data_IF_911305347583
#
_entry.id   IF_911305347583
#
_cell.length_a   1.000
_cell.length_b   1.000
_cell.length_c   1.000
_cell.angle_alpha   90.00
_cell.angle_beta   90.00
_cell.angle_gamma   90.00
#
_symmetry.space_group_name_H-M   'P 1'
#
loop_
_entity.id
_entity.type
_entity.pdbx_description
1 polymer ?
#
# COMPACT_ATOMS: atom_id res chain seq x y z
N UNK A 1 32.93 30.09 -41.99
CA UNK A 1 32.11 30.50 -40.67
C UNK A 1 32.11 29.50 -39.40
N UNK A 2 30.99 29.04 -39.68
CA UNK A 2 30.50 28.03 -38.91
C UNK A 2 31.75 26.97 -38.74
N UNK A 3 32.46 26.49 -39.39
CA UNK A 3 33.89 25.59 -39.04
C UNK A 3 35.14 26.37 -38.94
N UNK A 4 34.98 27.42 -38.20
CA UNK A 4 35.41 27.66 -37.79
C UNK A 4 35.57 28.03 -36.25
N UNK A 5 34.18 28.85 -35.99
CA UNK A 5 33.76 27.90 -34.72
C UNK A 5 33.57 26.88 -34.11
N UNK A 6 33.06 25.88 -34.87
CA UNK A 6 33.64 24.41 -34.42
C UNK A 6 35.28 24.14 -33.94
N UNK A 7 35.91 24.42 -34.83
CA UNK A 7 37.42 24.14 -34.37
C UNK A 7 38.09 24.90 -33.07
N UNK A 8 37.77 25.97 -33.02
CA UNK A 8 37.82 27.13 -32.12
C UNK A 8 37.06 26.48 -30.55
N UNK A 9 36.11 25.64 -31.02
CA UNK A 9 35.16 25.32 -29.63
C UNK A 9 36.13 24.18 -29.74
N UNK A 10 36.28 23.31 -30.63
CA UNK A 10 36.85 21.70 -30.44
C UNK A 10 38.42 22.43 -29.31
N UNK A 11 39.41 22.77 -29.40
CA UNK A 11 40.06 23.32 -29.39
C UNK A 11 40.32 24.04 -27.95
N UNK A 12 39.47 24.69 -27.20
CA UNK A 12 39.05 25.19 -25.83
C UNK A 12 38.79 23.81 -25.24
N UNK A 13 37.62 23.13 -25.83
CA UNK A 13 37.59 21.78 -25.01
C UNK A 13 38.45 20.95 -24.44
N UNK A 14 39.72 20.63 -25.76
CA UNK A 14 40.68 19.87 -25.32
C UNK A 14 41.59 20.37 -23.91
N UNK A 15 42.07 21.80 -24.48
CA UNK A 15 42.92 22.33 -23.62
C UNK A 15 42.58 22.35 -22.27
N UNK A 16 41.37 22.95 -22.01
CA UNK A 16 40.68 22.72 -20.33
C UNK A 16 39.55 22.20 -19.96
N UNK A 17 39.76 20.50 -20.94
CA UNK A 17 39.57 19.48 -20.43
C UNK A 17 39.45 18.87 -18.47
N UNK A 18 38.44 19.18 -17.57
CA UNK A 18 38.70 18.62 -16.25
C UNK A 18 37.95 17.23 -16.04
N UNK A 19 37.80 16.18 -15.50
CA UNK A 19 37.39 15.02 -15.78
C UNK A 19 35.93 15.44 -14.82
N UNK A 20 35.10 15.05 -15.09
CA UNK A 20 33.39 15.31 -14.82
C UNK A 20 33.80 14.47 -13.04
N UNK A 21 33.66 15.42 -12.22
CA UNK A 21 34.27 15.31 -10.80
C UNK A 21 32.93 14.34 -9.95
N UNK A 22 31.01 14.43 -10.69
CA UNK A 22 30.34 14.37 -9.68
C UNK A 22 30.26 12.90 -11.22
N UNK A 23 29.38 11.87 -10.45
CA UNK A 23 28.70 10.33 -10.90
C UNK A 23 27.15 11.05 -11.05
N UNK A 24 26.62 10.69 -11.94
CA UNK A 24 25.22 10.29 -12.14
C UNK A 24 24.75 8.90 -11.69
N UNK A 25 24.70 9.10 -10.65
CA UNK A 25 24.04 7.31 -9.96
C UNK A 25 22.40 7.38 -10.63
N UNK A 26 22.23 6.32 -11.98
CA UNK A 26 21.58 5.84 -12.22
C UNK A 26 20.48 4.80 -10.99
N UNK A 27 21.49 4.97 -9.86
CA UNK A 27 20.28 3.96 -8.87
C UNK A 27 19.79 5.22 -8.24
N UNK A 28 18.61 5.17 -8.74
CA UNK A 28 17.59 5.84 -8.21
C UNK A 28 17.12 4.62 -7.61
N UNK A 29 17.12 4.29 -6.09
CA UNK A 29 15.78 4.05 -5.37
C UNK A 29 14.75 4.61 -5.66
N UNK A 30 14.07 4.68 -6.68
CA UNK A 30 13.12 5.49 -7.45
C UNK A 30 11.94 4.97 -7.86
N UNK A 31 12.10 3.70 -7.68
CA UNK A 31 11.01 2.92 -7.40
C UNK A 31 10.53 3.00 -6.14
N UNK A 32 9.58 3.94 -5.72
CA UNK A 32 9.39 3.80 -4.31
C UNK A 32 8.20 2.75 -4.49
N UNK A 33 8.42 2.46 -3.66
CA UNK A 33 7.60 0.84 -3.79
C UNK A 33 6.24 1.46 -2.61
N UNK A 34 5.09 1.20 -2.91
CA UNK A 34 3.71 1.74 -1.92
C UNK A 34 3.59 1.07 -0.75
N UNK A 35 4.66 0.13 -0.76
CA UNK A 35 4.64 -0.20 0.87
C UNK A 35 6.14 0.89 1.59
N UNK A 36 6.66 1.39 1.20
CA UNK A 36 7.71 2.37 1.65
C UNK A 36 6.71 3.79 2.07
N UNK A 37 6.11 4.19 1.52
CA UNK A 37 4.93 5.10 1.73
C UNK A 37 3.92 5.09 2.71
N UNK A 38 3.60 3.50 2.56
CA UNK A 38 2.23 3.34 3.54
C UNK A 38 2.48 2.76 4.98
N UNK A 39 2.46 3.54 6.06
CA UNK A 39 2.93 2.99 7.58
C UNK A 39 2.42 1.77 8.02
N UNK A 40 3.16 0.88 8.53
CA UNK A 40 2.47 -0.65 8.96
C UNK A 40 1.88 -0.44 10.07
N UNK A 41 1.01 -0.20 10.28
CA UNK A 41 -0.22 -0.41 11.08
C UNK A 41 -0.90 -1.65 11.74
N UNK A 42 -1.18 -1.59 13.10
CA UNK A 42 -2.45 -2.82 12.82
C UNK A 42 -4.03 -2.46 12.38
N UNK A 43 -4.40 -3.42 11.95
CA UNK A 43 -5.80 -2.82 10.74
C UNK A 43 -6.76 -4.28 11.11
N UNK A 44 -8.06 -3.91 11.19
CA UNK A 44 -8.85 -5.07 11.43
C UNK A 44 -9.58 -5.45 9.67
N UNK A 45 -8.92 -6.92 9.71
CA UNK A 45 -10.47 -7.49 8.36
C UNK A 45 -11.42 -7.86 8.90
N UNK A 46 -12.80 -7.22 7.84
CA UNK A 46 -13.91 -8.12 7.91
C UNK A 46 -14.33 -8.93 6.91
N UNK A 47 -14.74 -9.89 6.81
CA UNK A 47 -15.27 -10.97 5.89
C UNK A 47 -16.60 -10.89 6.29
N UNK A 48 -17.46 -10.26 4.96
CA UNK A 48 -18.75 -11.41 5.10
C UNK A 48 -19.27 -12.89 4.35
N UNK A 49 -20.47 -12.69 4.78
CA UNK A 49 -20.92 -14.43 4.21
C UNK A 49 -21.32 -14.21 2.86
N UNK A 50 -21.22 -12.77 2.35
CA UNK A 50 -21.47 -12.69 0.79
C UNK A 50 -20.38 -12.90 0.18
N UNK A 51 -19.11 -12.63 0.69
CA UNK A 51 -17.41 -12.47 0.43
C UNK A 51 -17.02 -10.64 -0.05
N UNK A 52 -17.58 -10.23 0.63
CA UNK A 52 -16.86 -8.84 1.28
C UNK A 52 -16.23 -8.58 1.76
N UNK A 53 -14.79 -7.97 1.77
CA UNK A 53 -13.82 -7.82 2.22
C UNK A 53 -13.54 -6.56 2.62
N UNK A 54 -13.71 -6.00 3.68
CA UNK A 54 -13.02 -4.85 4.12
C UNK A 54 -12.31 -4.32 5.24
N UNK A 55 -11.08 -3.82 5.41
CA UNK A 55 -10.44 -3.12 6.28
C UNK A 55 -11.07 -2.01 7.19
N UNK A 56 -10.32 -2.14 8.31
CA UNK A 56 -10.74 -0.79 9.75
C UNK A 56 -9.95 -0.67 10.27
N UNK A 57 -9.85 0.44 11.21
CA UNK A 57 -8.60 0.35 12.02
C UNK A 57 -9.37 -0.32 13.17
N UNK A 58 -9.03 -1.25 14.09
CA UNK A 58 -8.95 -2.03 15.47
C UNK A 58 -9.34 -0.57 16.49
N UNK A 59 -9.33 0.32 16.70
CA UNK A 59 -9.17 1.64 17.50
C UNK A 59 -11.32 1.62 17.34
N UNK A 60 -11.49 1.43 16.52
CA UNK A 60 -13.07 1.44 15.86
C UNK A 60 -13.69 0.64 16.86
N UNK A 61 -13.53 0.23 17.81
CA UNK A 61 -14.08 -1.25 18.77
C UNK A 61 -13.45 -1.12 20.12
N UNK A 62 -13.69 0.62 20.38
CA UNK A 62 -12.45 0.42 22.08
C UNK A 62 -13.43 0.11 22.87
N UNK A 63 -12.90 -0.82 23.57
CA UNK A 63 -13.43 -1.47 25.20
C UNK A 63 -14.30 -0.59 25.32
N UNK A 64 -15.38 -0.59 25.58
CA UNK A 64 -16.51 -0.35 26.60
C UNK A 64 -16.42 -0.99 28.08
N UNK A 65 -16.97 -0.10 28.73
CA UNK A 65 -16.97 -1.20 30.38
C UNK A 65 -17.85 -2.52 30.81
N UNK A 66 -17.12 -3.09 31.87
CA UNK A 66 -18.09 -4.43 31.79
C UNK A 66 -19.48 -4.12 31.99
N UNK A 67 -20.69 -4.75 31.54
CA UNK A 67 -22.03 -4.83 31.38
C UNK A 67 -22.88 -3.98 30.06
N UNK A 68 -22.01 -3.35 28.84
CA UNK A 68 -22.48 -2.81 27.90
C UNK A 68 -22.22 -3.65 26.53
N UNK A 69 -23.38 -3.88 25.86
CA UNK A 69 -23.68 -4.91 24.66
C UNK A 69 -22.19 -3.86 23.58
N UNK A 70 -21.10 -4.32 23.02
CA UNK A 70 -20.06 -3.86 22.05
C UNK A 70 -20.73 -2.96 21.24
N UNK A 71 -19.65 -1.77 20.91
CA UNK A 71 -19.97 -1.52 19.64
C UNK A 71 -20.37 -2.45 18.18
N UNK A 72 -21.82 -2.36 18.07
CA UNK A 72 -22.07 -3.11 16.53
C UNK A 72 -21.11 -2.27 15.61
N UNK A 73 -20.84 -3.32 14.70
CA UNK A 73 -20.24 -3.22 12.93
C UNK A 73 -20.95 -2.72 12.10
N UNK A 74 -22.34 -1.90 12.79
CA UNK A 74 -23.19 -1.36 11.27
C UNK A 74 -23.30 -2.15 10.85
N UNK A 75 -24.77 -1.71 9.81
CA UNK A 75 -25.66 -2.57 9.36
C UNK A 75 -25.05 -2.87 7.94
N UNK A 76 -24.79 -4.32 7.90
CA UNK A 76 -24.65 -4.98 6.51
C UNK A 76 -25.25 -4.68 5.40
N UNK A 77 -25.35 -4.81 4.04
CA UNK A 77 -26.14 -4.90 3.52
C UNK A 77 -27.68 -5.80 3.34
N UNK A 78 -28.73 -5.58 3.49
CA UNK A 78 -29.92 -6.79 3.28
C UNK A 78 -29.18 -7.73 3.51
N UNK A 79 -29.57 -8.63 4.85
CA UNK A 79 -29.43 -10.29 4.57
C UNK A 79 -27.73 -10.83 3.61
N UNK A 80 -27.16 -9.85 4.81
CA UNK A 80 -25.60 -10.25 4.36
C UNK A 80 -24.82 -9.70 6.09
N UNK A 81 -24.11 -11.14 6.85
CA UNK A 81 -24.06 -11.17 7.61
C UNK A 81 -22.68 -11.08 7.83
N UNK A 82 -21.34 -10.67 9.30
CA UNK A 82 -20.29 -11.34 9.61
C UNK A 82 -20.10 -12.61 9.27
N UNK A 83 -19.28 -12.64 8.77
CA UNK A 83 -18.48 -14.31 8.61
C UNK A 83 -17.32 -14.33 9.84
N UNK A 84 -16.62 -13.48 9.55
CA UNK A 84 -15.27 -13.92 9.70
C UNK A 84 -14.59 -12.19 10.17
N UNK A 85 -13.32 -12.08 11.28
CA UNK A 85 -12.62 -11.72 11.16
C UNK A 85 -10.65 -11.88 11.52
N UNK A 86 -10.54 -10.81 11.05
CA UNK A 86 -8.36 -11.17 11.56
C UNK A 86 -7.89 -10.01 11.73
N UNK A 87 -6.83 -9.80 12.70
CA UNK A 87 -6.43 -8.63 13.13
C UNK A 87 -4.79 -8.79 12.39
N UNK A 88 -4.61 -7.88 11.91
CA UNK A 88 -3.24 -8.34 11.13
C UNK A 88 -2.45 -6.73 11.00
N UNK A 89 -0.90 -6.50 10.65
CA UNK A 89 -0.27 -5.52 9.96
C UNK A 89 -0.27 -5.48 8.49
N UNK A 90 -0.67 -3.84 8.41
CA UNK A 90 -1.02 -3.40 6.72
C UNK A 90 0.05 -4.09 5.31
N UNK A 91 1.12 -4.27 5.98
CA UNK A 91 1.83 -5.25 5.75
C UNK A 91 1.93 -6.52 5.53
N UNK A 92 1.65 -6.96 6.28
CA UNK A 92 1.22 -8.38 6.10
C UNK A 92 0.41 -8.92 5.01
N UNK A 93 0.44 -10.22 4.27
CA UNK A 93 -0.02 -11.06 3.44
C UNK A 93 -1.29 -11.71 4.03
N UNK A 94 -2.50 -11.57 3.33
CA UNK A 94 -3.60 -12.02 3.25
C UNK A 94 -3.61 -13.39 2.50
N UNK A 95 -4.18 -14.61 2.98
CA UNK A 95 -4.11 -15.75 1.60
C UNK A 95 -5.73 -16.50 2.03
N UNK A 96 -5.69 -16.21 0.38
CA UNK A 96 -7.50 -16.53 0.34
C UNK A 96 -6.92 -17.84 -0.33
N UNK A 97 -7.90 -19.31 0.88
CA UNK A 97 -7.82 -20.33 0.01
C UNK A 97 -9.37 -20.82 -0.47
N UNK A 98 -9.45 -20.86 -2.05
CA UNK A 98 -10.24 -21.61 -2.93
C UNK A 98 -10.79 -22.90 -2.42
N UNK A 99 -12.16 -23.31 -2.82
CA UNK A 99 -12.32 -24.58 -2.84
C UNK A 99 -11.90 -25.55 -4.09
N UNK A 100 -11.36 -24.64 -5.15
CA UNK A 100 -10.34 -25.38 -6.31
C UNK A 100 -9.21 -25.36 -6.12
N UNK A 101 -8.60 -25.44 -4.75
CA UNK A 101 -7.03 -25.60 -4.46
C UNK A 101 -6.03 -24.43 -4.81
N UNK A 102 -6.58 -23.52 -5.19
CA UNK A 102 -5.81 -22.58 -5.07
C UNK A 102 -5.49 -21.42 -4.52
N UNK A 103 -4.27 -20.48 -3.99
CA UNK A 103 -3.90 -20.06 -2.85
C UNK A 103 -3.78 -18.45 -3.40
N UNK A 104 -4.33 -17.58 -3.37
CA UNK A 104 -4.26 -16.10 -3.80
C UNK A 104 -3.34 -15.50 -2.66
N UNK A 105 -3.01 -14.54 -2.81
CA UNK A 105 -2.00 -13.55 -2.06
C UNK A 105 -2.23 -12.27 -2.21
N UNK A 106 -2.19 -11.20 -1.42
CA UNK A 106 -2.59 -9.81 -1.50
C UNK A 106 -1.99 -9.52 -0.61
N UNK A 107 -1.06 -8.12 -0.56
CA UNK A 107 -1.15 -7.17 0.78
C UNK A 107 -2.10 -6.91 1.64
N UNK A 108 -2.58 -6.67 3.17
CA UNK A 108 -3.51 -6.33 3.64
C UNK A 108 -3.97 -4.90 3.26
N UNK A 109 -2.94 -3.78 3.06
CA UNK A 109 -2.95 -2.12 2.73
C UNK A 109 -3.66 -2.14 1.38
N UNK A 110 -3.63 -3.70 0.56
CA UNK A 110 -4.42 -3.33 -1.12
C UNK A 110 -5.90 -3.58 -0.79
N UNK A 111 -6.61 -4.25 0.09
CA UNK A 111 -7.61 -4.30 0.87
C UNK A 111 -8.46 -3.02 1.25
N UNK A 112 -9.79 -2.46 0.50
CA UNK A 112 -10.11 -1.51 0.72
C UNK A 112 -10.84 -0.76 2.11
N UNK A 113 -10.24 0.29 2.61
CA UNK A 113 -10.58 0.74 3.59
C UNK A 113 -12.07 1.41 3.79
N UNK A 114 -12.93 0.86 5.08
CA UNK A 114 -14.47 1.41 4.78
C UNK A 114 -14.33 1.54 6.18
N UNK A 115 -15.33 2.79 6.32
CA UNK A 115 -16.15 2.91 7.73
C UNK A 115 -16.91 1.68 8.01
N UNK A 116 -17.43 1.49 9.14
CA UNK A 116 -17.89 0.36 9.82
C UNK A 116 -19.55 0.18 9.44
N UNK A 117 -19.80 1.56 8.82
CA UNK A 117 -21.75 1.48 8.36
C UNK A 117 -21.12 0.91 6.53
N UNK A 118 -19.89 1.61 5.90
CA UNK A 118 -20.44 1.17 4.38
C UNK A 118 -19.99 -0.68 4.22
N UNK A 119 -20.78 -0.71 3.11
CA UNK A 119 -20.81 -2.11 2.34
C UNK A 119 -19.22 -2.59 1.84
N UNK A 120 -18.19 -2.17 2.38
CA UNK A 120 -16.95 -2.96 1.16
C UNK A 120 -17.12 -2.19 0.09
#
# INVERSE_FOLDING_TARGET
MFQLIEQEAADLKSKFATPRRSFLEDSANGEVDDMDVIPNEEMLLILSEKGYLKRMNPNTFNLQNRGTIGKSVGKMRTNDNMSDFIVCQTHDHVLYFSDKGIVYSERAYKIPECTRVAAG
#
